data_IF_038398654552
#
_entry.id   IF_038398654552
#
_cell.length_a   1.000
_cell.length_b   1.000
_cell.length_c   1.000
_cell.angle_alpha   90.00
_cell.angle_beta   90.00
_cell.angle_gamma   90.00
#
_symmetry.space_group_name_H-M   'P 1'
#
loop_
_entity.id
_entity.type
_entity.pdbx_description
1 polymer ?
#
# COMPACT_ATOMS: atom_id res chain seq x y z
N UNK A 1 -17.12 9.15 7.72
CA UNK A 1 -15.51 9.09 8.04
C UNK A 1 -15.18 8.09 9.18
N UNK A 2 -14.15 7.87 8.94
CA UNK A 2 -13.68 7.37 10.19
C UNK A 2 -12.03 7.43 10.86
N UNK A 3 -11.49 7.32 12.02
CA UNK A 3 -10.64 7.35 12.23
C UNK A 3 -9.38 7.13 11.89
N UNK A 4 -8.26 7.87 11.95
CA UNK A 4 -7.25 6.93 10.85
C UNK A 4 -6.25 6.79 12.01
N UNK A 5 -5.37 5.57 11.90
CA UNK A 5 -4.23 5.19 12.94
C UNK A 5 -3.15 4.49 11.91
N UNK A 6 -1.92 4.76 12.07
CA UNK A 6 -0.85 4.53 11.77
C UNK A 6 0.30 3.36 12.89
N UNK A 7 -0.29 2.27 13.05
CA UNK A 7 0.33 1.39 13.82
C UNK A 7 2.45 1.40 14.24
N UNK A 8 2.77 1.72 12.63
CA UNK A 8 4.27 1.68 12.50
C UNK A 8 4.65 3.15 13.53
N UNK A 9 4.09 4.17 13.85
CA UNK A 9 4.28 5.03 14.88
C UNK A 9 4.98 4.43 16.27
N UNK A 10 4.23 3.30 16.82
CA UNK A 10 4.47 2.89 18.02
C UNK A 10 4.91 1.68 17.92
N UNK A 11 4.15 0.73 17.21
CA UNK A 11 4.57 -0.90 16.94
C UNK A 11 5.77 -1.47 15.90
N UNK A 12 6.66 -0.45 15.59
CA UNK A 12 8.07 -0.75 15.43
C UNK A 12 7.35 -1.36 13.32
N UNK A 13 8.46 -2.01 13.07
CA UNK A 13 8.24 -2.14 11.80
C UNK A 13 7.33 -3.33 11.41
N UNK A 14 7.35 -4.69 12.15
CA UNK A 14 6.14 -5.46 12.14
C UNK A 14 4.65 -5.03 11.98
N UNK A 15 4.21 -4.08 12.73
CA UNK A 15 3.13 -3.52 12.93
C UNK A 15 2.94 -2.36 11.76
N UNK A 16 4.20 -1.26 11.47
CA UNK A 16 4.07 -0.54 10.23
C UNK A 16 3.61 -1.42 9.02
N UNK A 17 4.42 -2.71 9.05
CA UNK A 17 3.96 -3.64 7.49
C UNK A 17 2.56 -4.52 7.85
N UNK A 18 1.98 -3.99 9.34
CA UNK A 18 0.50 -4.94 8.91
C UNK A 18 0.79 -6.64 9.02
N UNK A 19 1.80 -7.06 9.53
CA UNK A 19 1.91 -8.34 9.70
C UNK A 19 1.34 -9.00 10.86
N UNK A 20 1.09 -10.27 10.39
CA UNK A 20 0.31 -11.36 11.43
C UNK A 20 0.74 -11.02 12.40
N UNK A 21 -0.20 -10.76 13.53
CA UNK A 21 -0.36 -10.66 15.33
C UNK A 21 0.35 -9.29 15.19
N UNK A 22 0.79 -8.51 14.44
CA UNK A 22 1.67 -7.88 15.32
C UNK A 22 0.64 -6.11 15.08
N UNK A 23 -0.68 -5.85 15.27
CA UNK A 23 -1.40 -5.24 15.44
C UNK A 23 -2.71 -5.12 16.57
N UNK A 24 -2.46 -4.08 17.49
CA UNK A 24 -3.11 -4.25 18.36
C UNK A 24 -4.65 -3.87 18.36
N UNK A 25 -5.74 -4.91 18.35
CA UNK A 25 -7.55 -4.57 18.23
C UNK A 25 -7.94 -3.86 18.69
N UNK A 26 -7.49 -3.34 20.23
CA UNK A 26 -7.91 -2.16 20.89
C UNK A 26 -7.36 -0.82 20.04
N UNK A 27 -6.73 -0.56 19.30
CA UNK A 27 -6.04 0.21 19.07
C UNK A 27 -7.23 0.81 17.69
N UNK A 28 -7.16 -0.53 17.03
CA UNK A 28 -7.08 -1.01 15.48
C UNK A 28 -8.53 -0.43 15.38
N UNK A 29 -9.58 -1.20 15.74
CA UNK A 29 -11.15 -2.05 16.00
C UNK A 29 -11.92 -0.43 15.30
N UNK A 30 -12.79 -0.31 14.38
CA UNK A 30 -13.41 0.64 13.74
C UNK A 30 -12.81 1.59 13.13
N UNK A 31 -11.11 1.52 12.70
CA UNK A 31 -10.20 2.81 11.86
C UNK A 31 -10.10 2.44 10.60
N UNK A 32 -9.60 3.16 9.76
CA UNK A 32 -8.88 2.55 9.19
C UNK A 32 -7.18 2.79 9.24
N UNK A 33 -6.14 1.71 8.60
CA UNK A 33 -5.30 1.42 8.68
C UNK A 33 -4.41 1.72 7.94
N UNK A 34 -3.30 2.50 8.14
CA UNK A 34 -2.07 2.88 7.48
C UNK A 34 -1.29 1.60 7.31
N UNK A 35 -0.94 1.19 6.22
CA UNK A 35 0.21 0.21 6.52
C UNK A 35 1.12 0.01 5.27
N UNK A 36 2.52 -0.12 5.58
CA UNK A 36 3.43 0.18 4.68
C UNK A 36 3.48 -1.33 3.79
N UNK A 37 3.85 -0.99 2.48
CA UNK A 37 3.77 -2.12 1.57
C UNK A 37 5.37 -2.84 1.91
N UNK A 38 5.27 -3.90 1.95
CA UNK A 38 6.86 -4.80 1.68
C UNK A 38 6.39 -5.77 2.71
N UNK A 39 7.69 -7.02 2.77
CA UNK A 39 7.45 -8.20 2.93
C UNK A 39 6.49 -9.24 3.36
N UNK A 40 5.25 -8.61 3.06
CA UNK A 40 3.89 -9.32 2.91
C UNK A 40 2.97 -9.15 1.99
N UNK A 41 2.65 -10.13 1.80
CA UNK A 41 1.52 -10.15 0.43
C UNK A 41 0.86 -8.83 0.62
N UNK A 42 0.54 -8.09 0.04
CA UNK A 42 -0.27 -6.88 -0.11
C UNK A 42 -1.86 -7.20 -0.06
N UNK A 43 -2.31 -8.10 -0.23
CA UNK A 43 -3.71 -8.46 -0.08
C UNK A 43 -3.83 -8.98 1.83
N UNK A 44 -2.70 -9.79 2.06
CA UNK A 44 -2.61 -10.51 3.63
C UNK A 44 -2.80 -9.57 4.02
N UNK A 45 -2.19 -8.17 4.07
CA UNK A 45 -2.14 -7.03 5.16
C UNK A 45 -3.73 -6.59 5.63
N UNK A 46 -4.48 -6.85 4.70
CA UNK A 46 -6.06 -6.64 3.94
C UNK A 46 -6.80 -7.47 4.67
N UNK A 47 -6.67 -8.29 5.31
CA UNK A 47 -6.71 -9.72 6.36
C UNK A 47 -6.47 -9.35 7.27
N UNK A 48 -4.97 -9.25 7.60
CA UNK A 48 -5.04 -8.91 9.21
C UNK A 48 -5.84 -7.63 9.77
N UNK A 49 -5.82 -6.51 9.04
CA UNK A 49 -6.15 -5.36 9.65
C UNK A 49 -7.90 -5.86 9.88
N UNK A 50 -8.41 -6.39 8.57
CA UNK A 50 -9.96 -7.08 9.19
C UNK A 50 -9.65 -8.12 10.12
N UNK A 51 -9.30 -8.50 10.73
CA UNK A 51 -9.34 -9.72 11.94
C UNK A 51 -8.78 -8.73 13.42
N UNK A 52 -8.08 -7.51 13.09
CA UNK A 52 -8.18 -6.74 14.17
C UNK A 52 -9.03 -5.69 14.23
N UNK A 53 -10.21 -5.69 13.67
CA UNK A 53 -11.67 -4.88 13.62
C UNK A 53 -11.10 -4.01 12.71
N UNK A 54 -10.23 -3.36 12.09
CA UNK A 54 -10.43 -2.02 10.96
C UNK A 54 -11.43 -2.25 10.28
N UNK A 55 -11.74 -0.92 9.61
CA UNK A 55 -12.71 -1.05 8.85
C UNK A 55 -12.35 -0.77 7.11
N UNK A 56 -11.25 -0.43 6.82
CA UNK A 56 -10.57 0.24 5.88
C UNK A 56 -8.84 0.24 5.94
N UNK A 57 -8.42 -0.19 4.84
CA UNK A 57 -6.72 0.25 4.91
C UNK A 57 -6.23 1.01 3.84
N UNK A 58 -5.19 1.48 4.01
CA UNK A 58 -4.45 2.48 3.35
C UNK A 58 -3.11 1.61 2.96
N UNK A 59 -3.06 1.20 1.63
CA UNK A 59 -1.33 0.63 1.46
C UNK A 59 -0.38 1.66 1.07
N UNK A 60 0.60 2.05 1.95
CA UNK A 60 1.15 2.94 1.43
C UNK A 60 2.62 2.68 0.77
N UNK A 61 2.91 3.10 -0.07
CA UNK A 61 4.28 2.62 -0.87
C UNK A 61 5.39 2.98 -0.14
N UNK A 62 6.37 2.65 0.06
CA UNK A 62 7.96 2.99 0.63
C UNK A 62 8.77 3.29 -0.88
N UNK A 63 9.90 3.84 -0.24
CA UNK A 63 10.71 4.71 -1.40
C UNK A 63 11.34 3.21 -2.85
N UNK A 64 11.05 2.05 -2.08
CA UNK A 64 11.78 0.68 -2.95
C UNK A 64 10.64 0.72 -4.08
N UNK A 65 9.63 0.71 -3.97
CA UNK A 65 8.46 1.09 -4.49
C UNK A 65 7.76 2.10 -5.73
N UNK A 66 8.38 2.80 -4.92
CA UNK A 66 8.01 4.18 -6.02
C UNK A 66 6.39 4.66 -5.96
N UNK A 67 6.21 4.87 -7.24
CA UNK A 67 5.05 5.66 -7.19
C UNK A 67 4.03 4.57 -7.74
N UNK A 68 4.79 3.46 -8.21
CA UNK A 68 3.64 1.93 -9.35
C UNK A 68 2.87 1.57 -8.01
N UNK A 69 1.46 1.88 -8.70
CA UNK A 69 0.53 1.36 -7.69
C UNK A 69 -0.24 -0.35 -8.36
N UNK A 70 -0.39 -1.34 -7.49
CA UNK A 70 -0.93 -2.14 -8.06
C UNK A 70 -2.75 -2.78 -7.65
N UNK A 71 -3.23 -2.62 -8.36
CA UNK A 71 -4.60 -3.18 -8.19
C UNK A 71 -5.00 -4.57 -7.71
N UNK A 72 -4.86 -4.60 -6.48
CA UNK A 72 -5.07 -5.93 -5.43
C UNK A 72 -6.49 -5.56 -5.11
N UNK A 73 -7.29 -7.23 -5.13
CA UNK A 73 -8.58 -7.27 -4.46
C UNK A 73 -8.13 -7.56 -2.86
N UNK A 74 -8.79 -6.99 -2.51
CA UNK A 74 -9.12 -6.65 -1.21
C UNK A 74 -9.95 -7.17 0.03
N UNK A 75 -9.77 -7.81 1.00
CA UNK A 75 -11.45 -8.55 2.14
C UNK A 75 -11.87 -7.54 2.91
N UNK A 76 -11.66 -5.60 2.74
CA UNK A 76 -11.83 -4.92 3.44
C UNK A 76 -12.06 -3.57 1.95
N UNK A 77 -12.64 -2.38 2.33
CA UNK A 77 -12.36 -1.27 1.18
C UNK A 77 -10.80 -0.95 1.55
N UNK A 78 -9.81 -0.72 0.68
CA UNK A 78 -8.73 -0.69 0.70
C UNK A 78 -8.24 0.44 -0.47
N UNK A 79 -7.36 1.06 -0.29
CA UNK A 79 -6.43 2.07 -1.41
C UNK A 79 -5.17 1.98 -1.15
N UNK A 80 -4.52 1.83 -2.10
CA UNK A 80 -3.10 1.82 -2.26
C UNK A 80 -2.65 3.18 -2.94
N UNK A 81 -1.48 3.50 -2.30
CA UNK A 81 -1.21 5.32 -2.98
C UNK A 81 0.27 4.95 -2.96
N UNK A 82 1.04 6.06 -3.63
CA UNK A 82 2.41 6.15 -3.92
C UNK A 82 3.40 6.45 -2.62
N UNK A 83 4.76 6.17 -3.05
CA UNK A 83 5.35 6.73 -1.88
C UNK A 83 4.80 8.51 -1.45
N UNK A 84 4.86 9.03 -2.37
CA UNK A 84 4.41 10.71 -2.05
C UNK A 84 3.02 10.49 -1.41
N UNK A 85 2.51 10.62 -1.78
CA UNK A 85 1.28 10.48 -1.12
C UNK A 85 0.91 9.42 0.31
N UNK A 86 1.64 8.73 0.41
CA UNK A 86 1.60 7.76 1.53
C UNK A 86 2.68 8.47 2.86
N UNK A 87 3.54 9.61 2.11
CA UNK A 87 4.34 10.15 3.76
C UNK A 87 3.52 11.54 4.01
N UNK A 88 2.50 12.16 3.03
CA UNK A 88 1.69 13.19 3.33
C UNK A 88 0.69 12.50 3.80
N UNK A 89 -0.04 11.31 3.93
CA UNK A 89 -0.89 10.97 4.80
C UNK A 89 -0.42 10.56 5.78
N UNK A 90 0.84 10.05 6.11
CA UNK A 90 1.40 9.90 7.56
C UNK A 90 1.69 11.37 8.48
N UNK A 91 2.24 12.32 7.63
CA UNK A 91 2.34 13.82 8.14
C UNK A 91 1.06 14.23 8.91
N UNK A 92 -0.38 13.81 7.79
CA UNK A 92 -1.32 14.81 8.07
C UNK A 92 -2.08 13.78 9.42
N UNK A 93 -1.96 12.37 9.51
CA UNK A 93 -1.92 11.51 10.78
C UNK A 93 -1.00 12.33 11.98
N UNK A 94 0.08 12.59 11.52
CA UNK A 94 1.24 13.10 12.74
C UNK A 94 0.51 14.41 13.62
N UNK A 95 0.38 15.46 12.28
CA UNK A 95 0.09 16.81 12.88
C UNK A 95 -1.50 17.35 13.16
N UNK A 96 -2.44 16.07 13.27
CA UNK A 96 -4.03 16.16 13.60
C UNK A 96 -4.27 14.97 14.75
N UNK A 97 -4.42 15.12 15.80
CA UNK A 97 -4.53 13.96 16.39
C UNK A 97 -5.97 13.51 16.88
N UNK A 98 -7.15 14.33 15.68
CA UNK A 98 -7.94 13.65 15.42
C UNK A 98 -8.42 13.37 13.73
N UNK A 99 -7.43 12.83 12.99
CA UNK A 99 -7.15 12.64 11.57
C UNK A 99 -8.58 11.68 11.25
N UNK A 100 -8.95 11.73 10.62
CA UNK A 100 -9.86 10.70 9.87
C UNK A 100 -9.90 10.78 8.04
N UNK A 101 -10.41 9.61 7.60
CA UNK A 101 -10.88 9.88 6.03
C UNK A 101 -12.20 9.01 5.54
N UNK A 102 -12.28 9.06 4.52
CA UNK A 102 -13.11 8.01 3.74
C UNK A 102 -12.15 7.22 2.43
N UNK A 103 -13.04 6.44 2.69
CA UNK A 103 -12.55 5.67 1.08
C UNK A 103 -13.84 5.54 0.35
N UNK A 104 -13.46 6.39 -0.92
CA UNK A 104 -14.60 6.70 -1.70
C UNK A 104 -14.09 5.99 -3.03
N UNK A 105 -15.52 4.88 -3.80
CA UNK A 105 -14.78 4.53 -5.25
C UNK A 105 -15.66 5.00 -6.08
N UNK A 106 -14.70 5.65 -6.88
CA UNK A 106 -15.27 6.56 -8.12
C UNK A 106 -15.11 5.44 -9.62
N UNK A 107 -14.92 4.60 -9.36
CA UNK A 107 -14.94 3.64 -10.63
C UNK A 107 -13.54 3.95 -11.52
N UNK A 108 -13.43 3.35 -12.51
CA UNK A 108 -12.05 3.38 -13.36
C UNK A 108 -12.36 4.64 -13.94
N UNK A 109 -11.03 5.53 -13.85
CA UNK A 109 -10.33 6.61 -14.05
C UNK A 109 -9.79 5.92 -15.52
N UNK A 110 -9.32 6.88 -16.54
CA UNK A 110 -8.42 6.85 -18.01
C UNK A 110 -8.21 7.88 -18.10
N UNK A 111 -6.98 7.84 -19.02
CA UNK A 111 -6.26 8.98 -19.25
C UNK A 111 -5.32 10.00 -17.93
N UNK A 112 -5.01 8.35 -17.85
CA UNK A 112 -3.76 9.08 -16.39
C UNK A 112 -2.40 9.01 -16.99
N UNK A 113 -1.94 9.97 -16.78
CA UNK A 113 -0.20 10.37 -17.20
C UNK A 113 0.65 10.38 -16.07
N UNK A 114 1.56 9.81 -16.15
CA UNK A 114 2.24 9.46 -17.78
C UNK A 114 1.81 7.90 -17.86
N UNK A 115 1.40 7.74 -18.80
CA UNK A 115 1.32 6.48 -19.63
C UNK A 115 2.02 5.93 -20.64
N UNK A 116 2.56 5.02 -21.26
CA UNK A 116 2.64 3.79 -20.37
C UNK A 116 3.81 3.95 -19.35
N UNK A 117 4.07 3.44 -18.44
CA UNK A 117 5.20 2.93 -17.39
C UNK A 117 5.41 1.31 -16.98
N UNK A 118 6.38 1.32 -16.82
CA UNK A 118 6.62 -0.05 -16.11
C UNK A 118 5.89 -0.47 -15.39
N UNK A 119 5.25 -1.44 -15.07
CA UNK A 119 4.82 -1.72 -13.45
C UNK A 119 5.96 -1.78 -12.73
N UNK A 120 6.17 -1.55 -10.86
CA UNK A 120 7.19 -1.92 -10.58
C UNK A 120 7.14 -3.22 -9.99
N UNK A 121 6.35 -4.00 -10.29
CA UNK A 121 6.77 -5.56 -10.24
C UNK A 121 7.40 -5.83 -11.32
N UNK A 122 7.49 -5.49 -12.62
CA UNK A 122 8.14 -6.24 -13.63
C UNK A 122 9.63 -6.42 -13.59
N UNK A 123 9.57 -7.39 -13.83
CA UNK A 123 11.09 -8.41 -13.99
C UNK A 123 11.98 -7.05 -14.31
N UNK A 124 13.22 -7.11 -14.02
CA UNK A 124 14.08 -6.23 -14.85
C UNK A 124 15.55 -7.08 -15.34
N UNK A 125 16.14 -6.52 -16.43
CA UNK A 125 17.34 -7.46 -16.64
C UNK A 125 18.22 -6.39 -15.16
N UNK A 126 19.74 -7.27 -15.83
CA UNK A 126 20.40 -8.02 -17.08
C UNK A 126 19.76 -9.66 -17.05
N UNK A 127 19.96 -10.15 -18.32
CA UNK A 127 19.61 -11.76 -18.53
C UNK A 127 20.76 -12.68 -17.41
N UNK A 128 20.43 -13.23 -16.12
CA UNK A 128 20.93 -14.22 -15.21
C UNK A 128 21.60 -15.27 -16.05
N UNK A 129 21.36 -15.61 -17.27
CA UNK A 129 22.18 -16.56 -17.43
C UNK A 129 22.99 -15.98 -18.64
N UNK A 130 22.76 -15.12 -19.61
CA UNK A 130 23.56 -14.99 -20.63
C UNK A 130 23.33 -13.41 -20.46
N UNK A 131 24.30 -12.52 -19.77
CA UNK A 131 24.55 -10.75 -20.03
C UNK A 131 24.78 -10.39 -20.59
N UNK A 132 25.04 -10.99 -22.60
CA UNK A 132 25.04 -10.52 -24.03
C UNK A 132 23.62 -10.39 -24.47
N UNK A 133 22.64 -10.91 -23.87
CA UNK A 133 21.59 -10.96 -24.13
C UNK A 133 20.60 -10.18 -23.50
N UNK A 134 20.20 -8.49 -23.95
CA UNK A 134 19.57 -8.10 -23.02
C UNK A 134 17.87 -8.46 -22.84
N UNK A 135 17.43 -8.44 -21.74
CA UNK A 135 15.58 -8.70 -21.51
C UNK A 135 15.55 -7.58 -20.39
N UNK A 136 14.60 -7.83 -20.52
CA UNK A 136 13.23 -7.87 -21.14
C UNK A 136 13.18 -6.93 -22.94
N UNK A 137 12.60 -7.89 -23.49
CA UNK A 137 12.86 -7.47 -24.84
C UNK A 137 11.65 -6.21 -25.29
N UNK A 138 10.85 -6.44 -25.29
CA UNK A 138 8.93 -5.81 -25.30
C UNK A 138 8.74 -4.91 -24.08
N UNK A 139 7.35 -4.16 -24.01
CA UNK A 139 6.94 -4.03 -22.80
C UNK A 139 5.11 -3.94 -23.09
N UNK A 140 4.16 -4.51 -22.61
CA UNK A 140 2.67 -4.31 -23.00
C UNK A 140 2.25 -4.32 -21.80
N UNK A 141 0.80 -4.07 -21.84
CA UNK A 141 -0.32 -3.56 -20.99
C UNK A 141 -0.54 -5.30 -19.97
N UNK A 142 -0.79 -4.97 -19.30
CA UNK A 142 -0.66 -6.12 -18.10
C UNK A 142 -0.87 -6.07 -16.96
#
# INVERSE_FOLDING_TARGET
MYPLIYPGKSGGLSASLCMENSLDPNSVRGKIVICDRGSSARTAKGLVVKKAGGVGMILANGVSNGEGLVGDAHLIPACAVGSSEGDEIKAYLASNSTASATINFQGTEIGVKPAPVVASFSGRGPNGLNPEILKPDLIAPG
#
